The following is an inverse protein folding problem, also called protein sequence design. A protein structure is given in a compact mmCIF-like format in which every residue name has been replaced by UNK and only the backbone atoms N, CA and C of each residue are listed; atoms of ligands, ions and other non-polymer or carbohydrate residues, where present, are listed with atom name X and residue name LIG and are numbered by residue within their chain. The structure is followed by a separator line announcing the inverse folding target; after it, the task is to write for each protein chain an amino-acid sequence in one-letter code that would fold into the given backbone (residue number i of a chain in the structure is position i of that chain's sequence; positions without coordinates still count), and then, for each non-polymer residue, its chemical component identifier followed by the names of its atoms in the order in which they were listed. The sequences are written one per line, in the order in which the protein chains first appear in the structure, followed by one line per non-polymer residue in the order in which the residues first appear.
data_IF_956163807813
#
_entry.id   IF_956163807813
#
_cell.length_a   1.000
_cell.length_b   1.000
_cell.length_c   1.000
_cell.angle_alpha   90.00
_cell.angle_beta   90.00
_cell.angle_gamma   90.00
#
_symmetry.space_group_name_H-M   'P 1'
#
loop_
_entity.id
_entity.type
_entity.pdbx_description
1 polymer ?
#
# COMPACT_ATOMS: atom_id res chain seq x y z
N UNK A 1 -32.54 90.81 15.92
CA UNK A 1 -30.90 90.39 16.50
C UNK A 1 -31.06 90.17 18.44
N UNK A 2 -30.13 89.75 18.48
CA UNK A 2 -30.16 89.17 19.58
C UNK A 2 -31.20 87.96 20.31
N UNK A 3 -31.12 86.67 20.77
CA UNK A 3 -29.65 85.72 21.35
C UNK A 3 -30.15 84.45 22.30
N UNK A 4 -30.33 83.42 21.79
CA UNK A 4 -28.79 82.44 21.54
C UNK A 4 -28.72 81.89 23.21
N UNK A 5 -28.87 81.72 24.41
CA UNK A 5 -28.72 81.50 25.65
C UNK A 5 -29.06 80.03 26.17
N UNK A 6 -29.98 79.75 25.46
CA UNK A 6 -30.77 78.51 26.46
C UNK A 6 -30.60 76.75 25.73
N UNK A 7 -29.90 76.72 25.26
CA UNK A 7 -28.96 75.87 24.40
C UNK A 7 -27.78 74.97 24.79
N UNK A 8 -26.98 76.32 25.27
CA UNK A 8 -25.48 76.08 25.61
C UNK A 8 -25.10 75.26 26.62
N UNK A 9 -26.11 75.23 27.81
CA UNK A 9 -25.86 74.41 29.20
C UNK A 9 -26.28 73.15 28.94
N UNK A 10 -26.76 72.28 28.13
CA UNK A 10 -26.94 71.02 27.84
C UNK A 10 -26.20 70.32 27.18
N UNK A 11 -25.03 70.64 26.36
CA UNK A 11 -23.63 70.16 25.53
C UNK A 11 -22.66 70.08 26.29
N UNK A 12 -22.34 70.82 27.13
CA UNK A 12 -21.27 70.25 28.69
C UNK A 12 -21.22 69.12 29.83
N UNK A 13 -22.29 68.04 29.95
CA UNK A 13 -22.51 67.34 30.38
C UNK A 13 -21.84 65.59 29.80
N UNK A 14 -21.27 65.59 28.42
CA UNK A 14 -20.87 64.52 27.75
C UNK A 14 -19.30 65.18 27.04
N UNK A 15 -18.48 65.58 28.04
CA UNK A 15 -16.97 65.52 27.41
C UNK A 15 -16.24 64.43 28.34
N UNK A 16 -16.75 63.34 28.06
CA UNK A 16 -16.18 61.87 27.84
C UNK A 16 -15.35 61.13 27.51
N UNK A 17 -15.51 61.54 25.88
CA UNK A 17 -15.15 60.57 24.52
C UNK A 17 -14.04 59.96 24.40
N UNK A 18 -13.10 60.49 25.06
CA UNK A 18 -11.67 59.96 24.70
C UNK A 18 -11.64 58.41 25.87
N UNK A 19 -11.62 58.70 27.10
CA UNK A 19 -11.71 57.96 27.90
C UNK A 19 -12.89 56.83 27.93
N UNK A 20 -14.04 56.95 27.55
CA UNK A 20 -15.23 55.77 27.27
C UNK A 20 -14.76 55.12 26.13
N UNK A 21 -14.22 55.49 25.20
CA UNK A 21 -13.61 54.53 23.79
C UNK A 21 -12.55 53.47 24.32
N UNK A 22 -11.37 54.30 25.17
CA UNK A 22 -10.87 53.46 25.74
C UNK A 22 -10.86 52.35 26.65
N UNK A 23 -12.39 52.52 27.03
CA UNK A 23 -13.15 51.65 28.28
C UNK A 23 -13.86 50.69 27.93
N UNK A 24 -14.55 51.17 26.56
CA UNK A 24 -15.25 50.12 25.53
C UNK A 24 -14.06 49.45 24.99
N UNK A 25 -13.43 49.73 24.21
CA UNK A 25 -12.05 48.65 23.55
C UNK A 25 -11.70 47.78 25.08
N UNK A 26 -11.56 47.97 25.93
CA UNK A 26 -11.12 47.34 27.08
C UNK A 26 -11.84 46.36 27.84
N UNK A 27 -13.41 47.02 27.74
CA UNK A 27 -14.15 45.39 27.64
C UNK A 27 -14.60 44.69 26.85
N UNK A 28 -14.27 45.28 25.32
CA UNK A 28 -14.55 44.43 24.66
C UNK A 28 -13.33 43.46 24.34
N UNK A 29 -12.23 43.37 24.57
CA UNK A 29 -10.96 42.44 25.05
C UNK A 29 -11.44 41.79 26.45
N UNK A 30 -11.64 41.95 27.33
CA UNK A 30 -12.06 41.24 28.43
C UNK A 30 -13.21 40.13 27.66
N UNK A 31 -14.19 40.50 27.12
CA UNK A 31 -15.20 39.89 26.43
C UNK A 31 -14.69 38.67 25.39
N UNK A 32 -13.46 39.16 24.58
CA UNK A 32 -13.04 38.20 24.10
C UNK A 32 -12.53 37.44 24.89
N UNK A 33 -11.24 37.51 25.82
CA UNK A 33 -10.52 36.92 26.78
C UNK A 33 -11.59 36.11 27.53
N UNK A 34 -13.08 36.00 27.99
CA UNK A 34 -14.05 35.77 28.33
C UNK A 34 -14.54 34.56 27.35
N UNK A 35 -14.60 34.58 26.27
CA UNK A 35 -14.91 34.08 25.26
C UNK A 35 -13.82 32.50 25.20
N UNK A 36 -12.68 33.09 24.52
CA UNK A 36 -11.75 32.26 24.76
C UNK A 36 -11.43 31.38 25.67
N UNK A 37 -11.06 31.48 27.25
CA UNK A 37 -11.81 31.18 28.22
C UNK A 37 -12.75 29.77 28.40
N UNK A 38 -13.47 30.36 28.09
CA UNK A 38 -14.49 29.59 28.17
C UNK A 38 -14.72 28.06 26.97
N UNK A 39 -14.07 28.96 26.04
CA UNK A 39 -13.33 28.16 24.66
C UNK A 39 -12.45 26.42 24.92
N UNK A 40 -11.54 27.38 26.25
CA UNK A 40 -10.52 26.41 26.47
C UNK A 40 -10.80 25.73 27.95
N UNK A 41 -11.54 26.54 28.33
CA UNK A 41 -12.33 25.57 29.97
C UNK A 41 -12.73 24.39 29.21
N UNK A 42 -14.00 24.54 27.76
CA UNK A 42 -14.80 23.36 27.73
C UNK A 42 -14.00 22.54 26.63
N UNK A 43 -12.90 23.08 26.28
CA UNK A 43 -11.59 21.67 25.69
C UNK A 43 -11.14 20.92 26.49
N UNK A 44 -10.69 21.61 27.52
CA UNK A 44 -10.09 20.64 28.41
C UNK A 44 -11.12 20.00 29.62
N UNK A 45 -12.07 20.11 29.93
CA UNK A 45 -13.47 19.28 30.18
C UNK A 45 -13.30 18.55 29.60
N UNK A 46 -13.44 18.15 27.58
CA UNK A 46 -14.11 17.23 26.80
C UNK A 46 -13.04 16.22 27.19
N UNK A 47 -11.25 17.12 27.23
CA UNK A 47 -10.51 16.15 27.30
C UNK A 47 -9.97 15.21 28.69
N UNK A 48 -10.92 15.98 29.58
CA UNK A 48 -10.98 15.38 31.12
C UNK A 48 -11.80 14.08 30.66
N UNK A 49 -12.89 14.69 30.37
CA UNK A 49 -13.90 13.07 30.21
C UNK A 49 -13.33 12.14 29.27
N UNK A 50 -12.37 12.03 28.12
CA UNK A 50 -12.15 11.26 27.11
C UNK A 50 -11.17 10.79 28.16
N UNK A 51 -10.26 11.54 29.01
CA UNK A 51 -9.02 10.43 29.26
C UNK A 51 -9.76 9.72 30.87
N UNK A 52 -10.90 10.31 31.57
CA UNK A 52 -11.06 9.78 32.41
C UNK A 52 -12.26 8.29 31.72
N UNK A 53 -12.48 8.07 30.67
CA UNK A 53 -13.26 7.21 30.26
C UNK A 53 -12.24 6.31 29.95
N UNK A 54 -11.10 6.38 29.19
CA UNK A 54 -9.85 5.98 28.57
C UNK A 54 -9.26 5.27 30.08
N UNK A 55 -8.87 5.68 31.42
CA UNK A 55 -8.87 5.07 32.61
C UNK A 55 -9.77 4.05 32.51
N UNK A 56 -11.09 4.27 32.67
CA UNK A 56 -11.72 3.12 33.19
C UNK A 56 -11.54 2.29 32.61
N UNK A 57 -11.41 2.42 31.13
CA UNK A 57 -11.44 1.27 29.82
C UNK A 57 -10.18 0.08 30.32
N UNK A 58 -9.04 1.11 30.61
CA UNK A 58 -7.76 0.26 30.91
C UNK A 58 -7.83 -0.63 32.55
N UNK A 59 -8.76 0.30 33.86
CA UNK A 59 -9.00 0.00 34.26
C UNK A 59 -9.84 -1.83 34.69
N UNK A 60 -10.67 -1.67 33.58
CA UNK A 60 -11.68 -2.78 33.05
C UNK A 60 -10.98 -3.78 32.36
N UNK A 61 -9.67 -3.24 31.79
CA UNK A 61 -8.85 -4.57 31.05
C UNK A 61 -7.89 -4.95 32.04
N UNK A 62 -7.34 -4.22 33.01
CA UNK A 62 -6.51 -4.69 33.74
C UNK A 62 -7.25 -5.46 35.13
N UNK A 63 -8.15 -5.48 35.14
CA UNK A 63 -8.99 -6.24 36.09
C UNK A 63 -9.59 -7.31 35.25
N UNK A 64 -9.66 -7.32 33.98
CA UNK A 64 -10.19 -8.87 33.31
C UNK A 64 -8.45 -9.67 33.31
N UNK A 65 -7.84 -9.35 33.22
CA UNK A 65 -6.35 -9.86 32.91
C UNK A 65 -6.09 -10.41 34.01
N UNK A 66 -6.00 -9.98 35.73
CA UNK A 66 -6.03 -10.18 36.92
C UNK A 66 -6.57 -11.70 37.14
N UNK A 67 -8.16 -11.63 36.86
CA UNK A 67 -9.24 -12.48 36.86
C UNK A 67 -8.50 -13.64 36.36
N UNK A 68 -8.28 -13.65 35.03
CA UNK A 68 -7.33 -14.42 34.21
C UNK A 68 -6.12 -15.44 34.42
N UNK A 69 -5.36 -14.22 35.64
CA UNK A 69 -4.53 -14.90 36.00
C UNK A 69 -4.78 -15.93 37.21
N UNK A 70 -5.50 -15.18 37.65
CA UNK A 70 -5.69 -15.98 39.01
C UNK A 70 -6.48 -17.13 38.68
N UNK A 71 -7.50 -17.69 37.70
CA UNK A 71 -7.90 -18.31 37.46
C UNK A 71 -6.72 -19.50 36.79
N UNK A 72 -5.45 -19.25 36.07
CA UNK A 72 -4.81 -19.55 35.72
C UNK A 72 -4.07 -20.35 36.56
N UNK A 73 -3.53 -19.71 37.53
CA UNK A 73 -2.65 -20.31 39.27
C UNK A 73 -4.06 -20.79 39.74
N UNK A 74 -4.57 -20.70 39.92
CA UNK A 74 -5.55 -21.77 40.52
C UNK A 74 -5.80 -23.09 39.98
N UNK A 75 -5.52 -23.36 38.12
CA UNK A 75 -5.55 -24.47 37.38
C UNK A 75 -4.01 -25.17 37.74
N UNK A 76 -3.15 -24.05 37.91
CA UNK A 76 -1.58 -24.40 37.97
C UNK A 76 -1.56 -25.27 39.39
N UNK A 77 -1.99 -25.25 40.36
CA UNK A 77 -1.40 -25.51 41.73
C UNK A 77 -2.47 -26.77 42.03
N UNK A 78 -3.46 -27.24 40.93
CA UNK A 78 -4.24 -28.56 41.29
C UNK A 78 -3.20 -29.73 40.26
N UNK A 79 -3.17 -30.35 41.06
CA UNK A 79 -1.99 -31.46 40.08
C UNK A 79 -2.87 -32.19 39.13
N UNK A 80 -4.27 -32.39 39.20
CA UNK A 80 -4.92 -32.88 38.05
C UNK A 80 -5.22 -31.87 36.76
N UNK A 81 -4.77 -30.77 37.20
CA UNK A 81 -4.88 -29.92 35.86
C UNK A 81 -3.66 -29.35 35.33
N UNK A 82 -2.48 -29.53 36.01
CA UNK A 82 -1.14 -28.65 35.53
C UNK A 82 -1.26 -28.89 34.40
N UNK A 83 -0.75 -31.15 33.94
CA UNK A 83 -0.47 -31.36 32.82
C UNK A 83 -1.70 -30.52 31.83
N UNK A 84 -2.48 -30.94 32.32
CA UNK A 84 -3.05 -30.33 30.80
C UNK A 84 -3.27 -28.61 30.59
N UNK A 85 -2.85 -27.50 31.39
CA UNK A 85 -2.65 -26.64 31.00
C UNK A 85 -1.68 -26.53 30.42
N UNK A 86 -0.27 -27.19 30.73
CA UNK A 86 0.69 -27.52 29.90
C UNK A 86 0.17 -27.41 28.21
N UNK A 87 0.06 -28.94 28.36
CA UNK A 87 -0.62 -29.39 27.01
C UNK A 87 -1.69 -28.46 26.12
N UNK A 88 -2.28 -27.76 27.09
CA UNK A 88 -3.03 -26.56 26.20
C UNK A 88 -2.76 -25.61 25.36
N UNK A 89 -1.39 -25.12 26.17
CA UNK A 89 -0.93 -24.21 25.81
C UNK A 89 0.17 -23.98 24.90
N UNK A 90 0.86 -25.34 24.95
CA UNK A 90 1.49 -26.17 23.61
C UNK A 90 0.98 -26.29 22.38
N UNK A 91 -0.49 -26.72 22.58
CA UNK A 91 -1.08 -26.74 21.46
C UNK A 91 -1.35 -25.22 20.83
N UNK A 92 -1.61 -24.57 21.43
CA UNK A 92 -2.09 -23.16 21.60
C UNK A 92 -0.42 -22.26 20.47
N UNK A 93 0.32 -22.58 21.05
CA UNK A 93 1.28 -22.10 20.60
C UNK A 93 1.56 -23.01 19.21
N UNK A 94 1.72 -24.01 19.32
CA UNK A 94 1.30 -25.00 17.55
C UNK A 94 0.49 -23.57 16.50
N UNK A 95 -0.66 -23.46 16.96
CA UNK A 95 -1.58 -22.32 16.02
C UNK A 95 -1.39 -21.19 15.59
N UNK A 96 -0.70 -20.32 17.02
CA UNK A 96 0.32 -19.43 16.57
C UNK A 96 1.27 -19.37 15.82
N UNK A 97 1.76 -20.27 15.52
CA UNK A 97 3.18 -20.82 15.30
C UNK A 97 2.95 -20.90 13.32
N UNK A 98 1.41 -21.83 13.22
CA UNK A 98 1.22 -21.91 12.15
C UNK A 98 0.72 -20.19 11.23
N UNK A 99 0.37 -19.87 12.09
CA UNK A 99 -0.52 -18.51 11.45
C UNK A 99 0.88 -17.46 11.35
N UNK A 100 1.87 -17.68 12.22
CA UNK A 100 2.84 -17.03 12.44
C UNK A 100 3.12 -17.31 10.63
N UNK A 101 3.79 -18.48 10.43
CA UNK A 101 4.34 -19.25 9.08
C UNK A 101 3.35 -18.58 8.33
N UNK A 102 2.09 -18.41 7.93
CA UNK A 102 1.31 -18.28 6.95
C UNK A 102 0.87 -16.41 6.59
N UNK A 103 1.50 -15.74 7.69
CA UNK A 103 1.31 -14.18 7.47
C UNK A 103 2.86 -13.81 6.68
N UNK A 104 3.73 -14.61 7.21
CA UNK A 104 5.25 -14.28 6.66
C UNK A 104 5.16 -14.98 5.10
N UNK A 105 4.75 -16.28 5.19
CA UNK A 105 4.34 -16.75 3.92
C UNK A 105 3.68 -15.48 2.56
N UNK A 106 2.29 -14.74 2.78
CA UNK A 106 1.16 -14.21 2.24
C UNK A 106 2.32 -12.98 1.94
N UNK A 107 2.93 -12.37 3.11
CA UNK A 107 3.71 -11.13 3.14
C UNK A 107 5.00 -11.09 1.89
N UNK A 108 5.65 -12.56 1.83
CA UNK A 108 6.87 -12.93 0.69
C UNK A 108 5.91 -12.91 -0.48
N UNK A 109 4.83 -13.37 -1.11
CA UNK A 109 3.83 -13.50 -1.68
C UNK A 109 3.61 -12.26 -2.47
N UNK A 110 3.33 -11.44 -1.28
CA UNK A 110 2.30 -10.02 -1.71
C UNK A 110 3.50 -9.04 -2.48
N UNK A 111 4.51 -8.83 -1.54
CA UNK A 111 5.44 -7.85 -1.80
C UNK A 111 6.46 -8.72 -3.14
N UNK A 112 6.57 -10.14 -3.58
CA UNK A 112 7.40 -10.79 -4.44
C UNK A 112 6.67 -10.04 -6.02
N UNK A 113 4.88 -10.29 -5.76
CA UNK A 113 4.11 -10.32 -6.91
C UNK A 113 4.65 -8.41 -7.43
N UNK A 114 4.22 -7.99 -6.13
CA UNK A 114 4.09 -5.95 -6.52
C UNK A 114 5.44 -5.92 -7.23
N UNK A 115 6.66 -6.15 -6.56
CA UNK A 115 7.91 -6.05 -7.18
C UNK A 115 8.19 -6.36 -8.90
N UNK A 116 7.12 -7.85 -9.00
CA UNK A 116 7.45 -8.10 -10.44
C UNK A 116 6.41 -7.46 -11.34
N UNK A 117 5.28 -6.80 -10.90
CA UNK A 117 4.47 -5.90 -11.53
C UNK A 117 4.81 -4.46 -11.86
N UNK A 118 6.09 -4.03 -10.60
CA UNK A 118 6.44 -2.54 -10.59
C UNK A 118 7.61 -2.56 -12.00
N UNK A 119 8.48 -4.04 -11.97
CA UNK A 119 9.64 -3.99 -12.40
C UNK A 119 9.23 -4.23 -14.09
N UNK A 120 8.14 -4.98 -13.92
CA UNK A 120 7.64 -5.23 -15.97
C UNK A 120 7.09 -3.62 -16.11
N UNK A 121 6.52 -2.93 -15.48
CA UNK A 121 5.90 -1.97 -15.89
C UNK A 121 6.81 -0.36 -16.14
N UNK A 122 7.83 -0.67 -15.48
CA UNK A 122 9.17 0.43 -15.35
C UNK A 122 9.57 -0.05 -16.92
N UNK A 123 10.12 -1.31 -16.75
CA UNK A 123 10.78 -2.46 -18.48
C UNK A 123 9.56 -1.52 -19.63
N UNK A 124 8.56 -1.97 -19.56
CA UNK A 124 7.56 -1.71 -20.92
C UNK A 124 7.43 0.39 -20.96
N UNK A 125 7.72 0.91 -19.69
CA UNK A 125 7.69 2.28 -20.13
C UNK A 125 9.14 3.37 -20.30
N UNK A 126 10.43 2.33 -20.09
CA UNK A 126 11.80 2.65 -20.54
C UNK A 126 11.86 2.12 -21.91
N UNK A 127 11.13 0.97 -22.26
CA UNK A 127 10.88 0.80 -23.95
C UNK A 127 10.57 1.84 -24.79
N UNK A 128 9.57 1.94 -24.14
CA UNK A 128 7.67 2.89 -24.81
C UNK A 128 8.74 4.23 -25.13
N UNK A 129 9.42 4.79 -24.28
CA UNK A 129 10.45 5.92 -23.65
C UNK A 129 11.59 5.66 -24.68
N UNK A 130 12.41 4.73 -24.81
CA UNK A 130 13.52 4.79 -25.79
C UNK A 130 13.13 4.71 -26.98
N UNK A 131 11.87 3.93 -27.65
CA UNK A 131 11.29 4.50 -28.52
C UNK A 131 10.74 5.79 -29.16
N UNK A 132 10.14 6.24 -28.36
CA UNK A 132 9.33 7.58 -28.38
C UNK A 132 10.86 8.62 -28.45
N UNK A 133 12.04 8.33 -27.63
CA UNK A 133 13.07 9.27 -27.94
C UNK A 133 13.84 9.50 -29.44
N UNK A 134 13.88 7.79 -29.41
CA UNK A 134 14.91 7.72 -30.65
C UNK A 134 14.39 8.11 -32.20
N UNK A 135 12.86 8.00 -32.60
CA UNK A 135 11.64 8.71 -33.03
C UNK A 135 12.25 9.98 -33.44
N UNK A 136 12.50 11.04 -32.38
CA UNK A 136 12.81 12.66 -31.99
C UNK A 136 14.00 12.52 -32.72
N UNK A 137 14.81 11.78 -32.21
CA UNK A 137 16.23 11.96 -32.73
C UNK A 137 16.49 11.80 -34.07
N UNK A 138 15.84 10.69 -34.60
CA UNK A 138 15.81 10.76 -36.19
C UNK A 138 15.39 12.09 -37.14
N UNK A 139 14.30 12.32 -36.08
CA UNK A 139 13.53 14.07 -36.83
C UNK A 139 14.89 14.90 -36.57
N UNK A 140 15.25 14.92 -35.92
CA UNK A 140 16.47 15.98 -35.17
C UNK A 140 17.85 15.65 -36.58
N UNK A 141 17.89 14.89 -36.44
CA UNK A 141 19.07 14.29 -37.92
C UNK A 141 18.78 14.83 -39.12
N UNK A 142 17.46 14.48 -39.36
CA UNK A 142 17.26 14.53 -40.44
C UNK A 142 16.85 16.07 -40.64
N UNK A 143 17.12 16.92 -39.33
CA UNK A 143 16.63 18.38 -39.77
C UNK A 143 17.79 19.20 -39.25
N UNK A 144 19.12 18.43 -38.95
CA UNK A 144 19.98 18.89 -38.98
C UNK A 144 20.55 18.36 -40.80
N UNK A 145 20.35 18.04 -40.91
CA UNK A 145 21.00 17.43 -42.59
C UNK A 145 20.28 18.37 -43.03
N UNK A 146 19.19 18.96 -43.52
CA UNK A 146 18.02 19.61 -44.17
C UNK A 146 19.02 20.85 -43.87
N UNK A 147 19.42 21.60 -42.66
CA UNK A 147 19.98 22.75 -42.17
C UNK A 147 21.18 23.02 -42.82
N UNK A 148 22.35 22.13 -43.10
CA UNK A 148 23.26 21.86 -43.92
C UNK A 148 23.35 22.42 -45.16
N UNK A 149 22.29 21.45 -45.40
CA UNK A 149 21.73 22.10 -47.03
C UNK A 149 21.68 23.53 -47.64
N UNK A 150 20.86 24.26 -46.56
CA UNK A 150 20.67 25.23 -46.58
C UNK A 150 21.23 26.23 -46.31
N UNK A 151 22.66 25.82 -45.70
CA UNK A 151 23.55 26.51 -45.24
C UNK A 151 24.89 26.43 -46.33
N UNK A 152 24.73 25.51 -47.27
CA UNK A 152 25.87 25.04 -48.53
C UNK A 152 25.14 26.16 -49.30
N UNK A 153 23.93 26.16 -49.35
CA UNK A 153 22.94 26.77 -50.51
C UNK A 153 23.56 28.72 -50.06
N UNK A 154 22.89 28.74 -49.09
CA UNK A 154 23.53 29.89 -49.21
C UNK A 154 24.85 30.72 -48.74
N UNK A 155 25.99 30.09 -48.18
CA UNK A 155 27.54 30.09 -48.66
C UNK A 155 27.62 29.89 -50.49
N UNK A 156 26.87 29.06 -51.33
CA UNK A 156 27.33 29.22 -52.48
C UNK A 156 26.72 30.84 -53.62
N UNK A 157 25.37 31.24 -52.60
CA UNK A 157 24.52 32.55 -53.49
C UNK A 157 25.43 33.63 -52.60
N UNK A 158 25.86 33.49 -51.38
CA UNK A 158 26.60 34.67 -51.36
C UNK A 158 28.39 35.03 -52.25
N UNK A 159 29.32 33.87 -52.18
CA UNK A 159 30.11 33.82 -53.18
C UNK A 159 29.61 33.97 -54.47
N UNK A 160 28.64 33.78 -55.21
CA UNK A 160 28.03 34.44 -56.68
C UNK A 160 27.87 35.70 -56.38
N UNK A 161 26.96 36.28 -55.49
CA UNK A 161 26.83 37.61 -55.58
C UNK A 161 28.42 38.39 -55.41
N UNK A 162 29.80 37.67 -54.44
CA UNK A 162 30.61 38.56 -54.38
C UNK A 162 31.58 38.69 -55.55
N UNK A 163 31.64 37.28 -56.41
CA UNK A 163 32.46 37.20 -58.13
C UNK A 163 31.42 38.28 -58.79
N UNK A 164 30.38 38.37 -58.72
CA UNK A 164 29.55 39.22 -59.94
C UNK A 164 30.11 40.76 -60.08
N UNK A 165 30.34 40.93 -61.52
CA UNK A 165 31.10 42.58 -61.51
C UNK A 165 29.47 43.48 -61.53
N UNK A 166 30.30 44.70 -61.16
CA UNK A 166 29.60 45.42 -61.52
C UNK A 166 28.42 45.99 -61.89
N UNK A 167 28.46 46.14 -63.12
CA UNK A 167 26.83 46.12 -63.93
C UNK A 167 26.15 44.72 -63.87
N UNK A 168 26.72 44.09 -63.63
CA UNK A 168 25.45 42.51 -63.44
C UNK A 168 24.74 42.49 -62.00
N UNK A 169 25.36 42.99 -60.73
CA UNK A 169 25.26 43.40 -59.66
C UNK A 169 24.08 43.78 -59.66
N UNK A 170 24.40 45.68 -60.35
CA UNK A 170 23.22 46.38 -60.14
C UNK A 170 21.70 45.88 -60.76
N UNK A 171 21.77 44.95 -61.65
CA UNK A 171 20.88 44.05 -62.69
C UNK A 171 19.96 43.10 -61.76
N UNK A 172 20.63 41.92 -61.65
CA UNK A 172 20.54 40.62 -61.26
C UNK A 172 20.70 40.60 -59.57
N UNK A 173 21.45 41.52 -59.07
CA UNK A 173 21.76 41.61 -57.30
C UNK A 173 20.75 41.70 -56.63
N UNK A 174 19.56 42.57 -57.25
CA UNK A 174 18.20 42.50 -56.12
C UNK A 174 17.65 41.08 -56.54
N UNK A 175 17.85 40.40 -57.29
CA UNK A 175 17.26 39.02 -57.03
C UNK A 175 17.96 37.53 -56.43
N UNK A 176 19.12 37.66 -56.47
CA UNK A 176 20.18 37.12 -55.76
C UNK A 176 20.11 37.38 -54.35
N UNK A 177 19.52 39.02 -53.44
CA UNK A 177 19.25 39.26 -52.27
C UNK A 177 18.02 38.34 -51.86
N UNK A 178 17.36 38.41 -52.66
CA UNK A 178 16.11 37.86 -52.57
C UNK A 178 16.19 36.74 -52.34
N UNK A 179 16.73 35.67 -52.75
CA UNK A 179 16.99 34.39 -52.49
C UNK A 179 18.04 33.70 -51.44
N UNK A 180 19.14 34.97 -51.04
CA UNK A 180 19.64 35.12 -49.87
C UNK A 180 18.81 34.96 -48.55
N UNK A 181 17.65 36.27 -48.63
CA UNK A 181 17.04 36.42 -47.43
C UNK A 181 16.04 35.45 -47.22
N UNK A 182 15.22 34.76 -48.57
CA UNK A 182 14.65 33.18 -47.96
C UNK A 182 15.04 32.38 -47.68
N UNK A 183 16.55 31.82 -47.82
CA UNK A 183 17.62 30.75 -47.36
C UNK A 183 17.65 31.34 -46.03
N UNK A 184 17.98 32.37 -45.60
CA UNK A 184 18.30 33.32 -44.47
C UNK A 184 17.21 32.83 -43.33
N UNK A 185 15.86 33.13 -43.66
CA UNK A 185 14.49 32.53 -43.19
C UNK A 185 13.84 30.97 -43.08
N UNK A 186 14.31 30.26 -43.97
CA UNK A 186 14.35 29.12 -44.50
C UNK A 186 15.34 28.22 -43.22
N UNK A 187 16.58 28.78 -43.09
CA UNK A 187 17.47 28.48 -41.97
C UNK A 187 16.72 28.75 -40.53
N UNK A 188 16.47 29.85 -40.41
CA UNK A 188 15.72 30.50 -38.85
C UNK A 188 14.79 29.70 -38.63
N UNK A 189 13.45 29.05 -39.55
CA UNK A 189 12.85 28.31 -39.66
C UNK A 189 13.01 26.82 -39.05
N UNK A 190 14.12 26.07 -39.45
CA UNK A 190 14.72 25.33 -39.54
C UNK A 190 15.41 24.77 -37.96
N UNK A 191 16.35 25.91 -37.32
CA UNK A 191 16.51 26.06 -36.32
C UNK A 191 15.41 25.93 -35.25
N UNK A 192 14.42 26.94 -35.50
CA UNK A 192 13.42 26.62 -34.28
C UNK A 192 12.81 25.61 -34.29
N UNK A 193 12.49 24.72 -35.22
CA UNK A 193 11.81 23.32 -35.45
C UNK A 193 12.72 22.21 -34.88
N UNK A 194 14.08 22.40 -34.94
CA UNK A 194 15.21 21.84 -34.64
C UNK A 194 15.21 21.99 -33.12
N UNK A 195 14.94 23.10 -31.78
CA UNK A 195 15.20 23.62 -30.96
C UNK A 195 13.69 22.90 -30.29
N UNK A 196 12.57 22.93 -30.90
CA UNK A 196 11.11 22.27 -30.71
C UNK A 196 11.46 21.13 -30.33
N UNK A 197 12.18 20.18 -31.22
CA UNK A 197 12.12 19.06 -30.97
C UNK A 197 13.75 18.72 -29.87
N UNK A 198 14.18 19.14 -29.76
CA UNK A 198 14.89 18.94 -28.50
C UNK A 198 14.19 19.87 -27.10
N UNK A 199 13.54 20.48 -27.58
CA UNK A 199 12.51 20.27 -26.16
C UNK A 199 11.29 19.34 -25.95
N UNK A 200 10.99 18.67 -27.48
CA UNK A 200 10.18 17.72 -27.16
C UNK A 200 11.24 16.37 -26.35
N UNK A 201 12.27 16.41 -26.88
CA UNK A 201 13.15 15.41 -25.97
C UNK A 201 13.80 15.65 -24.62
N UNK A 202 14.21 16.33 -24.02
CA UNK A 202 13.82 17.05 -22.91
C UNK A 202 12.62 17.23 -21.87
N UNK A 203 11.68 17.24 -22.77
CA UNK A 203 10.25 17.11 -22.03
C UNK A 203 10.23 15.52 -21.51
N UNK A 204 10.91 14.52 -23.05
CA UNK A 204 10.32 13.59 -22.75
C UNK A 204 11.37 13.18 -21.76
N UNK A 205 12.74 13.09 -21.34
CA UNK A 205 13.69 12.92 -20.55
C UNK A 205 13.12 12.94 -18.84
N UNK A 206 12.50 14.13 -18.73
CA UNK A 206 11.91 14.76 -17.67
C UNK A 206 10.88 14.08 -17.23
N UNK A 207 10.17 13.50 -17.80
CA UNK A 207 8.61 12.55 -17.72
C UNK A 207 9.00 11.37 -16.20
N UNK A 208 8.55 11.04 -15.68
CA UNK A 208 7.83 10.58 -14.49
C UNK A 208 7.44 8.99 -14.66
N UNK A 209 7.59 7.95 -14.30
CA UNK A 209 7.01 7.22 -14.70
C UNK A 209 5.68 7.12 -13.91
N UNK A 210 4.38 5.84 -14.44
CA UNK A 210 2.96 5.81 -13.70
C UNK A 210 3.73 5.44 -12.67
N UNK A 211 2.65 5.62 -12.11
CA UNK A 211 1.50 4.80 -10.28
C UNK A 211 1.36 3.70 -10.68
N UNK A 212 1.54 2.83 -10.03
CA UNK A 212 1.62 1.21 -9.89
C UNK A 212 -0.38 1.42 -9.94
N UNK A 213 -1.14 0.74 -10.21
CA UNK A 213 -2.30 0.63 -9.56
C UNK A 213 -2.30 -0.94 -8.95
N UNK A 214 -1.80 -0.97 -7.78
CA UNK A 214 -1.37 -1.84 -6.63
C UNK A 214 -1.92 -3.71 -7.37
N UNK A 215 -2.08 -4.40 -7.00
CA UNK A 215 -2.65 -5.95 -7.84
C UNK A 215 -4.32 -6.26 -7.98
N UNK A 216 -4.19 -6.55 -9.30
CA UNK A 216 -5.16 -6.48 -10.15
C UNK A 216 -5.73 -7.76 -9.19
N UNK A 217 -7.17 -8.10 -9.19
CA UNK A 217 -7.60 -9.26 -8.66
C UNK A 217 -7.31 -10.65 -9.00
N UNK A 218 -7.03 -11.48 -10.07
CA UNK A 218 -6.46 -12.53 -10.69
C UNK A 218 -5.18 -12.34 -10.17
N UNK A 219 -4.34 -11.58 -9.71
CA UNK A 219 -3.18 -11.69 -8.84
C UNK A 219 -3.78 -12.33 -7.33
N UNK A 220 -4.31 -11.06 -6.61
CA UNK A 220 -5.35 -11.70 -5.16
C UNK A 220 -5.28 -12.98 -5.35
N UNK A 221 -6.66 -13.21 -6.12
CA UNK A 221 -7.16 -14.84 -6.32
C UNK A 221 -5.99 -15.66 -6.24
N UNK A 222 -4.91 -15.44 -7.12
CA UNK A 222 -3.75 -16.32 -7.23
C UNK A 222 -2.54 -16.27 -6.15
N UNK A 223 -2.66 -15.20 -5.12
CA UNK A 223 -1.94 -15.23 -4.37
C UNK A 223 -2.43 -16.06 -3.12
N UNK A 224 -4.13 -15.50 -2.92
CA UNK A 224 -5.16 -16.85 -2.03
C UNK A 224 -4.98 -18.14 -2.31
N UNK A 225 -4.95 -18.50 -3.33
CA UNK A 225 -4.46 -20.05 -3.66
C UNK A 225 -3.32 -20.41 -3.47
N UNK A 226 -2.61 -19.59 -3.23
CA UNK A 226 -1.26 -20.19 -2.97
C UNK A 226 -1.15 -19.92 -0.88
N UNK A 227 -1.81 -19.28 -0.84
CA UNK A 227 -1.70 -19.11 0.93
C UNK A 227 -2.65 -20.66 1.00
N UNK A 228 -4.03 -20.63 0.73
CA UNK A 228 -4.30 -21.75 0.95
C UNK A 228 -4.07 -23.39 0.51
N UNK A 229 -2.50 -23.36 -0.51
CA UNK A 229 -2.31 -24.21 -0.95
C UNK A 229 -0.87 -24.66 0.50
N UNK A 230 -0.88 -23.47 1.10
CA UNK A 230 0.27 -23.49 2.23
C UNK A 230 -0.23 -23.56 3.62
N UNK A 231 -1.52 -23.19 3.64
CA UNK A 231 -2.20 -23.56 5.10
C UNK A 231 -2.48 -25.23 4.77
N UNK A 232 -3.06 -25.86 3.58
CA UNK A 232 -2.96 -27.22 3.25
C UNK A 232 -1.69 -27.91 3.73
N UNK A 233 -0.51 -27.58 3.32
CA UNK A 233 0.54 -28.02 3.93
C UNK A 233 0.80 -28.18 5.44
N UNK A 234 0.42 -27.16 6.06
CA UNK A 234 0.59 -27.33 7.31
C UNK A 234 -0.55 -28.05 8.01
N UNK A 235 -1.68 -27.55 7.68
CA UNK A 235 -2.99 -28.95 8.17
C UNK A 235 -2.44 -30.26 7.73
N UNK A 236 -2.00 -30.90 7.01
CA UNK A 236 -1.43 -32.52 6.60
C UNK A 236 -0.39 -32.69 7.12
N UNK A 237 0.67 -31.94 7.42
CA UNK A 237 2.12 -32.13 8.48
C UNK A 237 1.62 -32.24 10.20
N UNK A 238 0.57 -31.87 10.53
CA UNK A 238 0.24 -32.04 11.73
C UNK A 238 -0.88 -33.08 12.04
N UNK A 239 -2.04 -33.12 10.93
CA UNK A 239 -3.02 -34.27 10.89
C UNK A 239 -2.90 -35.65 11.19
N UNK A 240 -1.53 -35.94 10.71
CA UNK A 240 -1.02 -37.36 11.08
C UNK A 240 -1.30 -37.77 12.54
N UNK A 241 -0.89 -37.06 13.47
CA UNK A 241 -0.79 -37.09 14.56
C UNK A 241 -2.30 -36.70 15.53
N UNK A 242 -2.69 -36.36 15.17
CA UNK A 242 -4.30 -35.83 15.20
C UNK A 242 -3.95 -33.94 15.89
N UNK A 243 -3.02 -33.85 15.83
CA UNK A 243 -2.62 -32.16 16.56
C UNK A 243 -3.22 -31.01 16.39
N UNK A 244 -3.65 -31.47 15.10
CA UNK A 244 -4.24 -30.36 14.29
C UNK A 244 -5.82 -29.63 15.10
N UNK A 245 -6.77 -30.69 15.69
CA UNK A 245 -7.91 -30.67 16.17
C UNK A 245 -7.85 -30.30 17.24
N UNK A 246 -6.24 -30.88 17.95
CA UNK A 246 -6.42 -30.59 19.52
C UNK A 246 -5.87 -28.63 19.47
N UNK A 247 -5.28 -28.12 18.62
CA UNK A 247 -4.38 -26.91 18.26
C UNK A 247 -5.49 -25.96 18.19
N UNK A 248 -6.61 -26.94 17.46
CA UNK A 248 -7.73 -25.35 16.91
C UNK A 248 -8.24 -25.47 17.69
N UNK A 249 -8.75 -26.48 18.97
CA UNK A 249 -9.88 -26.73 20.06
C UNK A 249 -9.17 -25.55 20.73
N UNK A 250 -7.47 -25.22 21.36
CA UNK A 250 -6.76 -24.82 22.50
C UNK A 250 -7.01 -23.18 21.90
N UNK A 251 -7.58 -22.73 20.39
CA UNK A 251 -7.14 -21.73 20.18
C UNK A 251 -8.41 -21.05 19.87
N UNK A 252 -9.69 -21.38 20.43
CA UNK A 252 -10.65 -21.22 20.30
C UNK A 252 -11.50 -20.99 22.01
N UNK A 253 -11.12 -22.26 22.64
CA UNK A 253 -11.90 -21.73 24.06
C UNK A 253 -10.48 -21.96 24.99
N UNK A 254 -11.00 -21.34 26.62
CA UNK A 254 -10.51 -21.72 26.94
C UNK A 254 -9.71 -22.53 28.06
N UNK A 255 -8.40 -22.61 28.98
CA UNK A 255 -7.95 -23.59 29.61
C UNK A 255 -8.32 -24.51 30.15
N UNK A 256 -9.53 -23.80 30.48
CA UNK A 256 -10.47 -25.10 31.69
C UNK A 256 -11.78 -25.21 31.08
N UNK A 257 -11.84 -25.02 30.40
CA UNK A 257 -12.97 -25.48 29.50
C UNK A 257 -12.28 -27.19 28.33
N UNK A 258 -11.28 -27.28 28.45
CA UNK A 258 -11.11 -28.44 27.70
C UNK A 258 -10.20 -29.36 28.69
N UNK A 259 -10.64 -30.89 28.51
CA UNK A 259 -9.72 -32.05 28.92
C UNK A 259 -8.52 -32.49 28.27
N UNK A 260 -7.53 -32.56 27.97
CA UNK A 260 -6.82 -33.55 27.04
C UNK A 260 -6.79 -34.88 28.27
N UNK A 261 -7.19 -35.42 28.78
CA UNK A 261 -7.09 -36.58 30.12
C UNK A 261 -5.81 -36.65 31.20
N UNK A 262 -5.34 -37.54 31.39
CA UNK A 262 -4.54 -37.96 32.17
C UNK A 262 -3.20 -37.41 32.57
N UNK A 263 -2.20 -37.07 33.14
CA UNK A 263 -1.13 -36.94 33.19
C UNK A 263 -0.20 -37.60 31.72
N UNK A 264 -0.35 -38.84 31.54
CA UNK A 264 0.16 -39.82 30.45
C UNK A 264 -0.15 -39.43 29.00
N UNK A 265 -1.89 -38.71 29.09
CA UNK A 265 -2.23 -38.63 28.04
C UNK A 265 -1.23 -37.20 27.47
N UNK A 266 -1.19 -36.00 28.13
CA UNK A 266 -0.92 -35.28 28.40
C UNK A 266 0.89 -35.35 27.52
N UNK A 267 1.09 -36.14 28.53
CA UNK A 267 2.64 -36.67 27.95
C UNK A 267 2.99 -37.51 26.26
N UNK A 268 1.83 -38.25 26.01
CA UNK A 268 1.88 -38.57 24.95
C UNK A 268 1.46 -37.29 23.41
N UNK A 269 0.77 -36.59 23.72
CA UNK A 269 0.28 -35.50 22.78
C UNK A 269 1.67 -34.26 22.81
N UNK A 270 2.34 -34.34 24.06
CA UNK A 270 3.43 -33.15 24.01
C UNK A 270 4.63 -34.05 23.23
N UNK A 271 4.85 -35.36 23.56
CA UNK A 271 5.58 -36.06 22.58
C UNK A 271 5.35 -35.71 21.08
N UNK A 272 4.44 -36.22 20.74
CA UNK A 272 3.84 -36.03 19.14
C UNK A 272 3.95 -35.25 18.28
N UNK A 273 3.96 -33.62 19.33
CA UNK A 273 4.08 -32.33 19.08
C UNK A 273 6.00 -31.82 18.92
N UNK A 274 6.52 -32.12 20.05
CA UNK A 274 7.84 -32.17 20.02
C UNK A 274 8.29 -32.50 18.70
N UNK A 275 8.12 -33.87 18.58
CA UNK A 275 8.47 -35.18 17.59
C UNK A 275 8.43 -34.27 16.01
N UNK A 276 7.07 -33.41 16.05
CA UNK A 276 6.81 -33.18 14.78
C UNK A 276 7.17 -31.56 14.47
N UNK A 277 7.04 -31.09 15.40
CA UNK A 277 7.80 -29.11 15.13
C UNK A 277 9.07 -29.47 15.01
N UNK A 278 9.85 -30.50 15.29
CA UNK A 278 11.05 -30.94 14.85
C UNK A 278 11.74 -31.56 13.33
N UNK A 279 10.33 -32.54 13.26
CA UNK A 279 10.19 -32.79 11.90
C UNK A 279 10.51 -31.56 10.76
N UNK A 280 11.86 -31.16 9.93
CA UNK A 280 11.85 -30.28 8.70
C UNK A 280 11.04 -31.23 8.01
N UNK A 281 10.78 -30.20 6.77
CA UNK A 281 10.06 -30.34 5.43
C UNK A 281 11.09 -30.54 4.25
N UNK A 282 11.68 -31.37 3.78
CA UNK A 282 12.57 -30.94 2.07
C UNK A 282 12.23 -29.83 1.52
N UNK A 283 12.83 -29.13 1.67
CA UNK A 283 12.34 -27.63 0.92
C UNK A 283 12.10 -27.45 -0.82
N UNK A 284 12.91 -28.60 -1.40
CA UNK A 284 13.02 -28.60 -2.50
C UNK A 284 11.68 -29.26 -3.28
N UNK A 285 11.20 -29.76 -3.19
CA UNK A 285 9.48 -30.82 -3.74
C UNK A 285 8.36 -29.67 -2.98
N UNK A 286 8.73 -29.26 -2.21
CA UNK A 286 7.90 -28.32 -1.17
C UNK A 286 7.09 -27.49 -2.63
N UNK A 287 8.05 -26.29 -3.08
CA UNK A 287 7.32 -25.23 -3.79
C UNK A 287 6.57 -25.86 -5.52
N UNK A 288 7.19 -27.18 -5.87
CA UNK A 288 6.25 -27.60 -7.17
C UNK A 288 4.64 -28.16 -6.57
N UNK A 289 4.64 -29.21 -5.66
CA UNK A 289 3.59 -29.43 -4.57
C UNK A 289 2.29 -28.22 -3.96
N UNK A 290 3.33 -27.28 -3.91
CA UNK A 290 2.35 -25.90 -3.11
C UNK A 290 1.76 -25.42 -4.71
N UNK A 291 2.49 -25.36 -6.05
CA UNK A 291 1.57 -24.62 -6.81
C UNK A 291 0.67 -26.06 -7.80
N UNK A 292 0.82 -27.26 -8.00
CA UNK A 292 -0.05 -27.97 -8.12
C UNK A 292 -1.08 -27.68 -7.29
N UNK A 293 -0.79 -27.66 -5.89
CA UNK A 293 -2.13 -28.03 -4.96
C UNK A 293 -2.94 -26.52 -4.93
N UNK A 294 -2.15 -25.16 -5.41
CA UNK A 294 -2.88 -23.70 -5.81
C UNK A 294 -3.84 -24.17 -6.83
N UNK A 295 -2.99 -24.89 -8.14
CA UNK A 295 -4.16 -25.20 -8.89
C UNK A 295 -5.24 -25.63 -8.62
N UNK A 296 -4.98 -27.17 -7.91
CA UNK A 296 -6.22 -27.80 -7.79
C UNK A 296 -7.26 -26.87 -6.86
N UNK A 297 -6.79 -25.89 -6.11
CA UNK A 297 -7.70 -25.10 -5.34
C UNK A 297 -8.36 -24.43 -6.24
N UNK A 298 -7.81 -23.56 -7.32
CA UNK A 298 -7.72 -22.58 -8.00
C UNK A 298 -9.20 -22.90 -8.86
N UNK A 299 -9.16 -24.83 -9.57
CA UNK A 299 -9.59 -24.80 -10.73
C UNK A 299 -11.48 -25.83 -9.50
N UNK A 300 -11.39 -25.27 -8.50
CA UNK A 300 -12.44 -25.75 -7.77
C UNK A 300 -13.22 -24.65 -7.26
N UNK A 301 -12.39 -23.31 -6.72
CA UNK A 301 -12.79 -22.24 -6.34
C UNK A 301 -13.94 -21.66 -6.95
N UNK A 302 -14.80 -21.05 -6.23
CA UNK A 302 -15.92 -20.23 -6.39
C UNK A 302 -16.09 -18.87 -5.99
N UNK A 303 -16.28 -17.33 -6.69
CA UNK A 303 -16.41 -16.30 -6.10
C UNK A 303 -17.69 -15.91 -5.62
N UNK A 304 -18.49 -14.56 -5.06
CA UNK A 304 -19.54 -14.16 -4.97
C UNK A 304 -19.81 -13.22 -6.12
N UNK A 305 -18.64 -12.46 -6.24
CA UNK A 305 -18.57 -11.48 -7.21
C UNK A 305 -17.45 -11.34 -8.23
N UNK A 306 -17.34 -10.84 -9.45
CA UNK A 306 -16.04 -11.03 -10.01
C UNK A 306 -15.00 -10.20 -9.47
N UNK A 307 -15.20 -9.25 -8.40
CA UNK A 307 -14.38 -8.45 -8.07
C UNK A 307 -13.82 -8.77 -6.77
N UNK A 308 -14.74 -10.38 -6.21
CA UNK A 308 -13.89 -10.78 -4.86
C UNK A 308 -12.62 -11.62 -4.90
N UNK A 309 -11.42 -11.42 -4.39
CA UNK A 309 -10.54 -12.34 -4.23
C UNK A 309 -10.29 -13.61 -3.41
N UNK A 310 -11.52 -13.18 -2.38
CA UNK A 310 -11.37 -14.53 -1.62
C UNK A 310 -12.56 -15.52 -2.03
N UNK A 311 -12.36 -16.88 -2.28
CA UNK A 311 -13.25 -17.90 -2.52
C UNK A 311 -14.49 -18.00 -1.21
N UNK A 312 -15.32 -18.65 -1.95
CA UNK A 312 -16.83 -19.01 -0.96
C UNK A 312 -15.91 -20.41 -0.69
N UNK A 313 -15.93 -20.18 1.06
CA UNK A 313 -14.92 -21.47 1.59
C UNK A 313 -15.97 -23.17 1.46
N UNK A 314 -16.70 -23.03 1.14
CA UNK A 314 -17.33 -24.04 1.05
C UNK A 314 -17.11 -24.85 -0.64
N UNK A 315 -16.76 -23.87 -1.44
CA UNK A 315 -16.09 -24.50 -3.05
C UNK A 315 -14.31 -24.90 -2.71
N UNK A 316 -13.85 -24.53 -1.43
CA UNK A 316 -12.76 -24.62 -1.08
C UNK A 316 -12.19 -26.09 0.40
N UNK A 317 -12.97 -26.38 0.22
CA UNK A 317 -13.18 -27.27 1.69
C UNK A 317 -12.41 -28.78 1.08
N UNK A 318 -11.77 -29.19 0.44
CA UNK A 318 -11.24 -30.11 0.16
C UNK A 318 -9.83 -29.67 0.06
N UNK A 319 -8.82 -30.78 0.85
CA UNK A 319 -7.51 -30.73 0.90
C UNK A 319 -6.83 -32.15 0.42
N UNK A 320 -5.98 -31.28 -0.38
CA UNK A 320 -5.61 -32.21 -1.60
C UNK A 320 -3.98 -32.28 -1.04
N UNK A 321 -3.45 -33.96 -0.98
CA UNK A 321 -2.33 -34.24 -0.23
C UNK A 321 -1.86 -35.12 -1.79
N UNK A 322 -0.55 -34.68 -1.73
CA UNK A 322 0.21 -34.89 -3.16
C UNK A 322 1.43 -35.99 -2.67
N UNK A 323 1.63 -36.62 -3.01
CA UNK A 323 2.53 -38.10 -2.66
C UNK A 323 3.77 -37.98 -3.70
N UNK A 324 4.83 -38.23 -3.36
CA UNK A 324 6.37 -38.26 -4.48
C UNK A 324 6.03 -38.85 -5.47
N UNK A 325 4.87 -39.30 -5.73
CA UNK A 325 4.80 -40.15 -7.05
C UNK A 325 3.41 -39.28 -7.96
N UNK A 326 3.31 -38.01 -7.63
CA UNK A 326 2.33 -36.86 -7.65
C UNK A 326 0.33 -37.17 -7.88
N UNK A 327 0.36 -38.65 -6.60
CA UNK A 327 -1.17 -38.90 -6.34
C UNK A 327 -1.65 -38.32 -5.85
N UNK A 328 -2.71 -37.82 -6.19
CA UNK A 328 -3.79 -36.77 -5.57
C UNK A 328 -4.39 -37.38 -4.43
N UNK A 329 -4.59 -37.44 -3.40
CA UNK A 329 -5.41 -38.18 -2.08
C UNK A 329 -6.15 -36.71 -1.49
N UNK A 330 -7.58 -36.81 -1.67
CA UNK A 330 -8.68 -36.03 -1.50
C UNK A 330 -9.00 -35.97 -0.19
N UNK A 331 -8.96 -35.37 0.91
CA UNK A 331 -9.62 -34.97 2.19
C UNK A 331 -10.72 -33.95 2.44
N UNK A 332 -11.60 -33.84 2.97
CA UNK A 332 -12.57 -32.78 3.44
C UNK A 332 -12.50 -31.90 4.48
N UNK A 333 -11.63 -31.09 4.70
CA UNK A 333 -11.40 -29.93 5.93
C UNK A 333 -11.82 -28.28 5.32
N UNK A 334 -12.56 -27.85 5.53
CA UNK A 334 -12.91 -26.69 5.63
C UNK A 334 -12.11 -25.40 6.28
N UNK A 335 -10.86 -25.66 5.86
CA UNK A 335 -9.80 -24.57 6.32
C UNK A 335 -10.05 -23.38 6.32
N UNK A 336 -10.65 -22.70 5.08
CA UNK A 336 -10.69 -21.15 5.39
C UNK A 336 -12.25 -21.20 6.25
N UNK A 337 -13.30 -22.03 6.30
CA UNK A 337 -14.89 -21.57 6.80
C UNK A 337 -14.45 -21.59 8.05
N UNK A 338 -13.51 -22.88 8.84
CA UNK A 338 -13.43 -22.70 10.05
C UNK A 338 -12.01 -22.01 10.82
N UNK A 339 -11.47 -21.18 9.74
CA UNK A 339 -10.42 -20.29 10.19
C UNK A 339 -9.56 -21.15 10.91
N UNK A 340 -9.02 -22.24 10.27
CA UNK A 340 -8.08 -22.90 10.77
C UNK A 340 -6.31 -21.78 10.57
N UNK A 341 -5.83 -21.69 11.56
CA UNK A 341 -4.59 -21.34 11.87
C UNK A 341 -4.93 -19.59 11.86
N UNK A 342 -6.38 -19.33 11.82
CA UNK A 342 -6.09 -17.74 11.18
C UNK A 342 -6.39 -17.22 9.93
N UNK A 343 -6.49 -18.19 8.99
CA UNK A 343 -6.16 -18.12 7.45
C UNK A 343 -7.28 -16.21 7.02
N UNK A 344 -8.75 -16.24 7.24
CA UNK A 344 -9.12 -15.59 7.02
C UNK A 344 -8.80 -13.98 7.82
N UNK A 345 -7.87 -13.70 8.47
CA UNK A 345 -7.00 -12.32 8.79
C UNK A 345 -5.78 -12.06 7.43
N UNK A 346 -5.65 -13.64 6.62
CA UNK A 346 -3.99 -13.34 5.90
C UNK A 346 -4.51 -13.16 4.77
N UNK A 347 -5.55 -13.62 4.32
CA UNK A 347 -5.84 -13.49 2.51
C UNK A 347 -5.99 -12.03 2.21
N UNK A 348 -5.51 -12.20 0.81
CA UNK A 348 -5.74 -10.79 0.42
C UNK A 348 -7.08 -10.04 -0.33
N UNK A 349 -7.58 -9.59 -0.09
CA UNK A 349 -9.15 -8.56 -0.05
C UNK A 349 -8.89 -7.69 -1.87
#
# INVERSE_FOLDING_TARGET
MLRDDALASLTTIFKNDATDTHEADKLVDLFRNRAELKKEFAALRNEKYELQDRVKHHQGATARVQQQLQHLENLLLDPDWVYNVVAFYQLRALSLHCQKQLVRFAEELKQQREKRVHCRVLEGWNQQRAREAEEIQNRVGERRVALQLLEDRLLSAQQALETMGGLKKLFLGRSVNAEIAEIESGIATSQGKEQELLGELDALEQRVPPDHQGLDIAAKRSINFMILAFSQQLYLHFEEDGLVQLAKEASEKSVGAINYGSKQDCDIVLRRLTQRMHAESSKSDAADVLRKRAKLIGDNAQFRHEDDAVPIPATVSTVFAIDANDVIHRSDANLLGENYFGIAKVLSR
#
